data_IF_280732255067
#
_entry.id   IF_280732255067
#
_cell.length_a   1.000
_cell.length_b   1.000
_cell.length_c   1.000
_cell.angle_alpha   90.00
_cell.angle_beta   90.00
_cell.angle_gamma   90.00
#
_symmetry.space_group_name_H-M   'P 1'
#
loop_
_entity.id
_entity.type
_entity.pdbx_description
1 polymer ?
#
# COMPACT_ATOMS: atom_id res chain seq x y z
N UNK A 1 14.44 -35.94 -14.77
CA UNK A 1 13.09 -35.32 -15.59
C UNK A 1 11.83 -34.58 -15.34
N UNK A 2 12.06 -33.48 -14.45
CA UNK A 2 10.45 -32.85 -13.89
C UNK A 2 10.59 -31.39 -14.06
N UNK A 3 11.28 -30.80 -14.51
CA UNK A 3 11.27 -29.61 -14.87
C UNK A 3 10.28 -29.07 -15.77
N UNK A 4 9.53 -29.61 -16.43
CA UNK A 4 8.70 -29.00 -17.65
C UNK A 4 7.39 -29.11 -16.98
N UNK A 5 6.90 -29.93 -16.11
CA UNK A 5 5.44 -30.46 -16.02
C UNK A 5 4.99 -28.98 -14.75
N UNK A 6 6.46 -28.96 -13.69
CA UNK A 6 6.18 -27.77 -13.40
C UNK A 6 6.15 -26.15 -13.77
N UNK A 7 6.79 -26.01 -14.70
CA UNK A 7 6.41 -24.68 -15.41
C UNK A 7 5.17 -24.41 -16.11
N UNK A 8 4.66 -25.87 -16.87
CA UNK A 8 3.55 -25.67 -17.29
C UNK A 8 2.20 -25.55 -16.50
N UNK A 9 2.39 -26.14 -15.49
CA UNK A 9 1.27 -25.80 -14.24
C UNK A 9 1.20 -24.87 -13.84
N UNK A 10 2.93 -23.78 -13.43
CA UNK A 10 2.22 -22.72 -12.93
C UNK A 10 2.55 -21.68 -13.99
N UNK A 11 2.48 -21.56 -15.19
CA UNK A 11 1.34 -20.96 -16.42
C UNK A 11 0.32 -20.95 -16.29
N UNK A 12 -0.27 -22.51 -16.12
CA UNK A 12 -1.55 -22.49 -16.29
C UNK A 12 -2.23 -21.75 -14.93
N UNK A 13 -1.65 -21.89 -13.51
CA UNK A 13 -2.27 -21.44 -12.72
C UNK A 13 -2.18 -19.71 -13.02
N UNK A 14 -1.00 -19.18 -13.36
CA UNK A 14 -0.88 -17.65 -13.33
C UNK A 14 -2.01 -16.85 -14.12
N UNK A 15 -2.42 -18.16 -15.46
CA UNK A 15 -3.30 -17.80 -16.34
C UNK A 15 -5.20 -17.52 -15.47
N UNK A 16 -5.02 -18.41 -14.50
CA UNK A 16 -6.54 -18.95 -14.23
C UNK A 16 -6.75 -17.82 -13.02
N UNK A 17 -5.45 -17.49 -12.56
CA UNK A 17 -5.57 -16.59 -11.33
C UNK A 17 -5.76 -15.09 -12.01
N UNK A 18 -5.32 -14.63 -13.54
CA UNK A 18 -5.45 -13.80 -13.96
C UNK A 18 -7.29 -13.39 -14.68
N UNK A 19 -7.56 -14.95 -15.01
CA UNK A 19 -9.14 -15.10 -15.55
C UNK A 19 -9.83 -14.35 -13.84
N UNK A 20 -9.78 -14.62 -13.08
CA UNK A 20 -10.79 -14.78 -11.58
C UNK A 20 -10.38 -13.40 -11.03
N UNK A 21 -9.27 -12.41 -11.63
CA UNK A 21 -9.35 -11.03 -11.00
C UNK A 21 -9.72 -9.52 -12.19
N UNK A 22 -9.74 -10.42 -13.51
CA UNK A 22 -9.84 -9.17 -14.42
C UNK A 22 -11.09 -8.26 -14.19
N UNK A 23 -12.28 -8.67 -13.80
CA UNK A 23 -12.88 -7.98 -13.66
C UNK A 23 -12.92 -7.87 -12.02
N UNK A 24 -12.31 -7.31 -11.35
CA UNK A 24 -12.34 -7.17 -9.72
C UNK A 24 -11.68 -5.90 -9.33
N UNK A 25 -13.02 -5.31 -9.10
CA UNK A 25 -12.64 -3.77 -8.76
C UNK A 25 -11.98 -4.06 -6.97
N UNK A 26 -12.36 -4.84 -6.31
CA UNK A 26 -11.73 -4.95 -4.62
C UNK A 26 -11.09 -6.21 -4.25
N UNK A 27 -11.07 -5.91 -3.75
CA UNK A 27 -9.51 -7.39 -2.61
C UNK A 27 -10.62 -8.22 -3.08
N UNK A 28 -9.90 -9.48 -3.27
CA UNK A 28 -10.70 -10.79 -3.63
C UNK A 28 -10.88 -11.67 -2.05
N UNK A 29 -11.85 -12.55 -2.19
CA UNK A 29 -11.69 -13.50 -0.84
C UNK A 29 -10.49 -14.29 -1.41
N UNK A 30 -8.95 -14.26 -1.20
CA UNK A 30 -8.03 -14.83 -1.43
C UNK A 30 -8.42 -16.20 -1.16
N UNK A 31 -8.92 -16.91 -0.29
CA UNK A 31 -9.17 -18.60 0.23
C UNK A 31 -9.76 -19.09 -1.18
N UNK A 32 -11.05 -18.49 -1.47
CA UNK A 32 -11.90 -18.83 -2.32
C UNK A 32 -11.24 -19.31 -3.67
N UNK A 33 -9.77 -18.27 -4.34
CA UNK A 33 -9.53 -18.49 -5.29
C UNK A 33 -9.01 -19.77 -5.72
N UNK A 34 -8.15 -20.12 -4.96
CA UNK A 34 -7.02 -20.95 -4.47
C UNK A 34 -7.87 -22.42 -4.28
N UNK A 35 -8.73 -22.56 -3.64
CA UNK A 35 -10.20 -23.56 -3.41
C UNK A 35 -10.40 -23.82 -4.41
N UNK A 36 -10.78 -22.83 -5.76
CA UNK A 36 -11.14 -23.60 -6.98
C UNK A 36 -10.30 -24.08 -7.87
N UNK A 37 -8.94 -23.54 -7.93
CA UNK A 37 -8.03 -23.82 -8.81
C UNK A 37 -7.89 -25.23 -8.28
N UNK A 38 -7.52 -25.73 -7.04
CA UNK A 38 -7.63 -26.82 -6.54
C UNK A 38 -8.43 -27.83 -6.68
N UNK A 39 -9.86 -27.34 -6.99
CA UNK A 39 -10.78 -28.58 -7.53
C UNK A 39 -10.87 -28.62 -8.97
N UNK A 40 -10.31 -27.59 -9.90
CA UNK A 40 -10.27 -27.90 -11.51
C UNK A 40 -9.04 -28.87 -11.96
N UNK A 41 -8.23 -28.90 -10.76
CA UNK A 41 -7.20 -30.07 -10.94
C UNK A 41 -6.57 -30.77 -10.08
N UNK A 42 -8.13 -31.89 -10.31
CA UNK A 42 -7.93 -33.31 -9.87
C UNK A 42 -7.81 -33.82 -8.61
N UNK A 43 -7.69 -32.04 -7.79
CA UNK A 43 -7.67 -32.08 -5.80
C UNK A 43 -5.91 -32.68 -5.98
N UNK A 44 -5.30 -32.26 -6.61
CA UNK A 44 -3.46 -32.76 -6.75
C UNK A 44 -3.49 -31.79 -5.42
N UNK A 45 -3.15 -30.92 -5.52
CA UNK A 45 -2.48 -29.85 -4.36
C UNK A 45 -3.72 -29.59 -3.24
N UNK A 46 -3.43 -29.23 -2.07
CA UNK A 46 -4.14 -28.42 -1.06
C UNK A 46 -4.43 -26.66 -1.51
N UNK A 47 -5.17 -25.98 -0.64
CA UNK A 47 -5.16 -24.53 -1.13
C UNK A 47 -3.52 -23.68 -0.76
N UNK A 48 -3.20 -24.46 0.50
CA UNK A 48 -2.14 -23.96 0.78
C UNK A 48 -0.90 -24.22 0.08
N UNK A 49 -0.79 -25.33 -0.78
CA UNK A 49 0.06 -25.02 -1.71
C UNK A 49 -0.13 -24.46 -2.68
N UNK A 50 -0.89 -23.66 -2.95
CA UNK A 50 -1.58 -22.24 -4.32
C UNK A 50 -1.22 -21.58 -3.66
N UNK A 51 -1.40 -21.13 -2.00
CA UNK A 51 -1.06 -19.66 -1.69
C UNK A 51 0.61 -19.84 -1.74
N UNK A 52 1.04 -21.09 -0.88
CA UNK A 52 2.55 -20.97 -1.18
C UNK A 52 3.61 -20.77 -2.59
N UNK A 53 2.73 -21.51 -3.43
CA UNK A 53 3.47 -21.60 -5.05
C UNK A 53 3.22 -19.58 -5.20
N UNK A 54 1.95 -18.90 -4.92
CA UNK A 54 2.08 -17.93 -5.17
C UNK A 54 2.46 -16.96 -5.03
N UNK A 55 3.03 -17.15 -3.33
CA UNK A 55 3.89 -15.89 -3.00
C UNK A 55 5.24 -16.28 -2.76
N UNK A 56 5.53 -17.75 -3.17
CA UNK A 56 6.99 -17.83 -3.65
C UNK A 56 7.80 -18.02 -5.24
N UNK A 57 6.82 -18.39 -5.96
CA UNK A 57 7.36 -18.51 -6.97
C UNK A 57 6.62 -17.25 -8.19
N UNK A 58 5.26 -16.91 -8.03
CA UNK A 58 5.06 -16.12 -8.79
C UNK A 58 5.00 -14.67 -8.37
N UNK A 59 4.45 -14.04 -6.97
CA UNK A 59 4.55 -12.29 -7.11
C UNK A 59 6.27 -12.17 -7.12
N UNK A 60 7.03 -12.94 -6.43
CA UNK A 60 8.18 -12.10 -6.62
C UNK A 60 9.29 -11.98 -8.03
N UNK A 61 8.59 -12.57 -9.23
CA UNK A 61 8.72 -12.76 -10.69
C UNK A 61 7.92 -11.86 -11.14
N UNK A 62 6.35 -11.05 -10.46
CA UNK A 62 5.24 -10.56 -11.01
C UNK A 62 6.04 -9.41 -12.44
N UNK A 63 7.34 -9.16 -12.52
CA UNK A 63 7.57 -8.26 -13.63
C UNK A 63 8.37 -8.86 -15.14
N UNK A 64 8.24 -10.17 -14.70
CA UNK A 64 8.41 -11.04 -16.01
C UNK A 64 7.46 -11.56 -16.41
N UNK A 65 6.11 -11.74 -15.95
CA UNK A 65 5.09 -11.91 -16.67
C UNK A 65 4.34 -10.60 -17.34
N UNK A 66 5.42 -10.58 -18.34
CA UNK A 66 4.78 -9.69 -19.61
C UNK A 66 3.82 -9.96 -20.43
N UNK A 67 3.24 -11.33 -20.61
CA UNK A 67 2.64 -11.73 -21.57
C UNK A 67 0.98 -11.36 -21.29
N UNK A 68 1.30 -11.18 -19.84
CA UNK A 68 -0.20 -10.24 -18.85
C UNK A 68 0.06 -9.05 -18.97
N UNK A 69 -0.80 -8.26 -19.04
CA UNK A 69 -1.24 -6.85 -19.08
C UNK A 69 -0.47 -5.84 -17.56
N UNK A 70 -0.29 -4.91 -17.77
CA UNK A 70 0.22 -4.45 -16.40
C UNK A 70 -1.06 -4.25 -15.24
N UNK A 71 -2.15 -3.94 -15.86
CA UNK A 71 -2.87 -3.82 -15.21
C UNK A 71 -3.75 -5.64 -14.56
N UNK A 72 -3.62 -6.18 -15.19
CA UNK A 72 -4.03 -7.48 -14.64
C UNK A 72 -3.12 -7.70 -13.40
N UNK A 73 -1.82 -7.49 -14.08
CA UNK A 73 -0.85 -8.14 -12.81
C UNK A 73 -0.82 -7.43 -11.37
N UNK A 74 -1.36 -6.32 -11.26
CA UNK A 74 -1.60 -4.98 -10.42
C UNK A 74 -2.68 -5.22 -9.64
N UNK A 75 -3.93 -6.01 -10.21
CA UNK A 75 -5.21 -6.82 -10.03
C UNK A 75 -4.94 -8.20 -9.23
N UNK A 76 -3.99 -8.94 -9.45
CA UNK A 76 -3.79 -10.19 -8.93
C UNK A 76 -2.59 -9.52 -8.24
N UNK A 77 -1.97 -9.28 -7.72
CA UNK A 77 -1.08 -8.44 -6.40
C UNK A 77 -1.72 -7.53 -5.59
N UNK A 78 -2.71 -7.09 -5.73
CA UNK A 78 -3.39 -6.04 -4.91
C UNK A 78 -4.65 -7.44 -4.20
N UNK A 79 -4.94 -8.47 -5.27
CA UNK A 79 -6.51 -8.95 -4.94
C UNK A 79 -5.81 -10.05 -4.27
N UNK A 80 -4.87 -10.39 -4.06
CA UNK A 80 -3.93 -11.37 -3.59
C UNK A 80 -2.66 -11.29 -2.61
N UNK A 81 -2.74 -9.96 -1.85
CA UNK A 81 -2.02 -9.50 -1.00
C UNK A 81 -0.70 -10.06 -1.26
N UNK A 82 -0.09 -9.75 -2.94
CA UNK A 82 1.13 -10.10 -3.15
C UNK A 82 1.97 -9.23 -2.80
N UNK A 83 3.19 -9.73 -1.71
CA UNK A 83 4.38 -8.89 -1.58
C UNK A 83 4.99 -8.20 -2.92
N UNK A 84 4.66 -7.04 -2.93
CA UNK A 84 5.40 -6.38 -4.20
C UNK A 84 6.95 -6.01 -4.30
N UNK A 85 7.60 -6.51 -5.39
CA UNK A 85 9.14 -6.54 -5.99
C UNK A 85 9.25 -5.09 -6.25
N UNK A 86 10.45 -4.70 -6.12
CA UNK A 86 10.91 -3.25 -6.39
C UNK A 86 11.19 -3.32 -8.17
N UNK A 87 11.51 -4.69 -8.46
CA UNK A 87 11.27 -4.56 -10.47
C UNK A 87 10.27 -3.89 -10.41
N UNK A 88 9.19 -4.56 -10.10
CA UNK A 88 8.04 -5.25 -10.61
C UNK A 88 6.91 -3.33 -10.07
N UNK A 89 7.51 -2.78 -8.90
CA UNK A 89 7.02 -1.96 -8.48
C UNK A 89 7.73 -0.43 -9.61
N UNK A 90 8.67 -0.71 -9.98
CA UNK A 90 9.61 0.20 -10.91
C UNK A 90 8.03 0.13 -12.26
N UNK A 91 7.65 -0.84 -12.39
CA UNK A 91 6.73 -0.94 -13.47
C UNK A 91 5.73 -0.28 -13.57
N UNK A 92 5.15 -0.87 -12.08
CA UNK A 92 3.71 -0.03 -11.87
C UNK A 92 4.22 1.06 -12.23
N UNK A 93 5.03 2.07 -11.38
CA UNK A 93 4.43 3.77 -11.47
C UNK A 93 4.96 4.11 -12.88
N UNK A 94 5.45 3.75 -13.72
CA UNK A 94 5.29 3.99 -14.98
C UNK A 94 3.81 4.48 -15.09
N UNK A 95 2.89 3.14 -15.13
CA UNK A 95 1.54 3.25 -15.53
C UNK A 95 0.88 4.07 -14.12
N UNK A 96 0.97 4.11 -13.48
CA UNK A 96 0.24 5.02 -12.18
C UNK A 96 0.38 5.11 -10.91
N UNK A 97 -0.33 5.75 -10.25
CA UNK A 97 0.09 6.16 -8.81
C UNK A 97 0.02 4.78 -7.91
N UNK A 98 1.51 4.69 -6.90
CA UNK A 98 0.85 3.15 -6.33
C UNK A 98 1.23 3.59 -4.85
N UNK A 99 0.78 2.85 -3.60
CA UNK A 99 0.96 3.35 -2.74
C UNK A 99 1.13 1.99 -2.09
N UNK A 100 1.61 1.62 -1.12
CA UNK A 100 2.29 0.25 -0.41
C UNK A 100 2.10 0.04 1.12
N UNK A 101 1.80 -0.64 1.71
CA UNK A 101 1.30 -0.37 3.33
C UNK A 101 3.31 -1.35 4.09
N UNK A 102 3.33 -1.48 5.01
CA UNK A 102 4.32 -1.81 5.46
C UNK A 102 4.99 -3.46 5.13
N UNK A 103 4.10 -4.04 4.68
CA UNK A 103 4.19 -5.57 4.02
C UNK A 103 4.61 -5.99 2.88
N UNK A 104 4.40 -4.33 2.05
CA UNK A 104 4.76 -4.37 0.80
C UNK A 104 4.08 -5.08 -0.26
N UNK A 105 2.60 -4.45 0.08
CA UNK A 105 1.40 -4.77 -0.55
C UNK A 105 0.55 -3.75 -1.50
N UNK A 106 -0.08 -3.74 -2.46
CA UNK A 106 -0.47 -2.86 -2.94
C UNK A 106 -1.65 -2.15 -2.05
N UNK A 107 -1.93 -0.90 -1.37
CA UNK A 107 -3.20 -0.65 -0.69
C UNK A 107 -3.92 0.54 -1.40
N UNK A 108 -3.20 1.17 -2.42
CA UNK A 108 -4.07 1.90 -2.93
C UNK A 108 -3.61 2.36 -4.62
N UNK A 109 -4.30 2.41 -5.49
CA UNK A 109 -3.65 2.56 -7.11
C UNK A 109 -4.60 3.19 -7.83
N UNK A 110 -4.05 4.05 -8.86
CA UNK A 110 -4.74 4.98 -9.33
C UNK A 110 -4.08 4.44 -10.84
N UNK A 111 -4.18 4.04 -12.13
CA UNK A 111 -3.55 4.92 -13.14
C UNK A 111 -4.04 5.43 -13.37
N UNK A 112 -2.85 6.63 -14.84
CA UNK A 112 -2.77 7.79 -14.71
C UNK A 112 -3.59 8.23 -15.92
N UNK A 113 -4.44 7.26 -16.59
CA UNK A 113 -5.93 7.96 -17.25
C UNK A 113 -6.69 7.43 -16.43
N UNK A 114 -6.73 7.22 -15.22
CA UNK A 114 -7.72 7.29 -14.31
C UNK A 114 -8.79 6.08 -14.51
N UNK A 115 -8.63 4.85 -15.17
CA UNK A 115 -9.50 3.98 -15.44
C UNK A 115 -9.54 2.78 -14.37
N UNK A 116 -8.60 2.75 -13.88
CA UNK A 116 -8.22 1.48 -13.07
C UNK A 116 -7.86 2.89 -10.79
N UNK A 117 -8.79 2.44 -10.52
CA UNK A 117 -8.77 2.56 -8.91
C UNK A 117 -8.81 1.81 -8.38
N UNK A 118 -7.72 0.81 -7.25
CA UNK A 118 -7.81 0.29 -6.88
C UNK A 118 -7.34 0.55 -5.11
N UNK A 119 -8.69 0.02 -4.07
CA UNK A 119 -8.41 1.00 -2.69
C UNK A 119 -8.74 -0.37 -1.62
N UNK A 120 -7.23 -0.40 -0.61
CA UNK A 120 -8.06 -1.69 0.31
C UNK A 120 -8.98 -1.38 0.93
N UNK A 121 -10.02 -2.29 1.74
CA UNK A 121 -10.74 -2.28 2.53
C UNK A 121 -10.79 -1.00 3.83
N UNK A 122 -9.35 -0.80 3.93
CA UNK A 122 -8.67 -0.07 5.36
C UNK A 122 -8.87 1.39 4.90
N UNK A 123 -8.96 1.69 4.02
CA UNK A 123 -8.71 2.88 3.66
C UNK A 123 -10.41 3.44 2.92
N UNK A 124 -11.02 2.66 1.94
CA UNK A 124 -12.24 3.01 2.18
C UNK A 124 -12.92 3.17 3.83
N UNK A 125 -12.70 2.21 4.23
CA UNK A 125 -13.00 2.68 6.00
C UNK A 125 -12.48 3.43 6.47
N UNK A 126 -11.63 3.99 6.39
CA UNK A 126 -10.64 5.61 6.66
C UNK A 126 -11.41 6.71 6.39
N UNK A 127 -11.49 6.36 4.81
CA UNK A 127 -12.21 7.87 3.84
C UNK A 127 -13.74 7.81 4.37
N UNK A 128 -14.33 6.88 4.63
CA UNK A 128 -15.81 7.16 5.28
C UNK A 128 -16.03 7.66 6.47
N UNK A 129 -15.20 6.69 7.67
CA UNK A 129 -14.92 8.09 8.66
C UNK A 129 -15.01 9.33 8.68
N UNK A 130 -13.72 9.29 7.96
CA UNK A 130 -13.55 10.85 7.70
C UNK A 130 -14.52 12.08 7.27
N UNK A 131 -14.95 11.60 5.96
CA UNK A 131 -16.32 12.06 5.22
C UNK A 131 -17.44 12.28 6.41
N UNK A 132 -17.79 11.08 7.24
CA UNK A 132 -18.79 11.13 8.77
C UNK A 132 -18.40 12.46 9.15
N UNK A 133 -17.33 12.27 10.04
CA UNK A 133 -16.98 12.99 11.04
C UNK A 133 -16.67 14.88 10.23
N UNK A 134 -15.68 15.24 9.12
CA UNK A 134 -15.89 16.47 8.51
C UNK A 134 -17.07 17.17 8.30
N UNK A 135 -18.49 16.23 7.86
CA UNK A 135 -19.07 17.21 7.69
C UNK A 135 -18.77 17.51 6.57
N UNK A 136 -19.75 17.40 5.13
CA UNK A 136 -19.67 17.75 3.74
C UNK A 136 -19.91 19.29 3.38
N UNK A 137 -20.74 20.06 4.48
CA UNK A 137 -21.85 21.19 4.30
C UNK A 137 -21.46 22.10 5.03
N UNK A 138 -20.06 21.94 6.25
CA UNK A 138 -20.37 23.27 7.72
C UNK A 138 -18.55 23.95 7.36
N UNK A 139 -19.20 24.90 5.93
CA UNK A 139 -17.82 25.86 5.70
C UNK A 139 -17.08 26.46 7.57
N UNK A 140 -17.84 26.41 8.06
CA UNK A 140 -16.91 26.96 9.55
C UNK A 140 -16.20 26.42 10.70
N UNK A 141 -15.96 25.20 10.86
CA UNK A 141 -15.52 24.59 11.78
C UNK A 141 -13.86 24.44 11.27
N UNK A 142 -13.66 24.28 10.59
CA UNK A 142 -11.98 24.24 10.26
C UNK A 142 -11.43 24.52 8.96
N UNK A 143 -10.76 25.39 8.37
CA UNK A 143 -10.44 25.40 6.71
C UNK A 143 -9.31 24.81 6.83
N UNK A 144 -8.93 24.20 5.57
CA UNK A 144 -8.86 23.29 4.69
C UNK A 144 -7.29 23.68 5.06
N UNK A 145 -7.65 25.22 4.73
CA UNK A 145 -6.15 25.40 4.87
C UNK A 145 -5.11 25.01 6.13
N UNK A 146 -5.83 25.68 7.14
CA UNK A 146 -5.39 25.39 8.28
C UNK A 146 -4.96 23.83 8.71
N UNK A 147 -6.04 22.83 7.84
CA UNK A 147 -5.26 21.53 8.34
C UNK A 147 -3.99 21.24 7.58
N UNK A 148 -4.02 22.07 6.33
CA UNK A 148 -2.74 21.37 5.35
C UNK A 148 -1.48 22.16 6.31
N UNK A 149 -1.72 23.30 6.98
CA UNK A 149 -0.49 24.25 7.81
C UNK A 149 0.27 22.91 8.91
N UNK A 150 -1.13 22.60 9.39
CA UNK A 150 -1.10 21.46 10.44
C UNK A 150 -0.45 20.27 10.56
N UNK A 151 -0.78 19.64 9.28
CA UNK A 151 -0.16 18.38 8.91
C UNK A 151 1.48 19.07 7.93
N UNK A 152 1.73 19.84 7.64
CA UNK A 152 3.08 20.03 6.94
C UNK A 152 4.11 20.56 8.06
N UNK A 153 3.58 21.42 8.88
CA UNK A 153 4.29 21.26 10.52
C UNK A 153 4.48 20.27 10.76
N UNK A 154 3.95 19.19 11.72
CA UNK A 154 3.95 17.83 12.15
C UNK A 154 4.37 17.36 10.77
N UNK A 155 4.97 16.97 9.37
CA UNK A 155 5.70 16.26 8.20
C UNK A 155 7.16 16.98 8.60
N UNK A 156 7.29 18.36 8.80
CA UNK A 156 8.71 18.87 9.27
C UNK A 156 9.22 18.72 10.70
N UNK A 157 8.24 18.24 11.71
CA UNK A 157 8.75 18.14 13.06
C UNK A 157 9.10 16.79 13.04
N UNK A 158 9.10 15.72 12.84
CA UNK A 158 9.20 14.44 12.53
C UNK A 158 10.10 14.27 11.49
N UNK A 159 10.18 15.07 10.12
CA UNK A 159 11.30 15.08 9.37
C UNK A 159 12.83 15.21 9.53
N UNK A 160 13.08 16.44 10.88
CA UNK A 160 13.95 17.22 11.67
C UNK A 160 14.49 15.51 12.57
N UNK A 161 13.32 15.07 13.51
CA UNK A 161 13.44 13.66 14.19
C UNK A 161 14.23 12.42 13.57
N UNK A 162 13.75 12.56 11.97
CA UNK A 162 14.51 11.19 11.50
C UNK A 162 15.71 11.67 11.33
N UNK A 163 15.97 12.69 10.96
CA UNK A 163 17.68 13.32 10.44
C UNK A 163 18.50 13.21 11.42
N UNK A 164 18.13 13.32 13.16
CA UNK A 164 18.45 13.55 14.29
C UNK A 164 18.87 12.26 14.94
N UNK A 165 18.04 11.29 14.42
CA UNK A 165 17.99 9.65 14.88
C UNK A 165 19.31 9.10 15.03
N UNK A 166 19.85 8.86 15.92
CA UNK A 166 21.22 7.97 16.36
C UNK A 166 20.19 6.65 16.01
N UNK A 167 21.43 5.87 16.15
CA UNK A 167 20.96 4.13 15.95
C UNK A 167 21.19 4.00 17.74
N UNK A 168 19.70 3.82 18.85
CA UNK A 168 19.66 3.60 20.08
C UNK A 168 18.75 2.70 19.76
N UNK A 169 19.46 1.45 21.24
CA UNK A 169 18.90 0.20 21.69
C UNK A 169 17.61 0.61 22.50
N UNK A 170 16.82 1.69 22.90
CA UNK A 170 15.63 2.10 22.98
C UNK A 170 14.25 1.11 22.76
N UNK A 171 14.12 0.74 23.54
CA UNK A 171 12.75 -0.53 23.01
C UNK A 171 11.65 0.11 22.52
N UNK A 172 11.38 1.72 22.52
CA UNK A 172 10.29 2.11 22.43
C UNK A 172 10.09 3.14 20.56
N UNK A 173 11.33 2.34 19.72
CA UNK A 173 11.26 3.27 18.58
C UNK A 173 10.06 2.47 17.44
N UNK A 174 9.95 2.87 16.68
CA UNK A 174 9.42 2.74 15.31
C UNK A 174 10.44 2.58 13.96
N UNK A 175 10.04 1.84 13.01
CA UNK A 175 10.76 2.16 11.56
C UNK A 175 10.61 3.85 11.27
N UNK A 176 10.96 4.15 10.69
CA UNK A 176 10.83 5.79 9.87
C UNK A 176 10.20 5.38 8.96
N UNK A 177 10.39 4.62 8.13
CA UNK A 177 9.72 4.30 6.88
C UNK A 177 8.27 3.99 7.19
N UNK A 178 8.00 2.48 7.95
CA UNK A 178 6.73 2.73 8.49
C UNK A 178 5.87 3.16 9.09
N UNK A 179 6.01 4.32 9.54
CA UNK A 179 5.77 5.60 10.22
C UNK A 179 5.59 6.24 8.83
N UNK A 180 6.17 7.05 8.20
CA UNK A 180 5.83 7.47 7.35
C UNK A 180 4.76 6.77 6.15
N UNK A 181 4.92 5.65 5.83
CA UNK A 181 3.96 4.45 5.12
C UNK A 181 2.43 5.23 5.80
N UNK A 182 2.12 4.67 6.95
CA UNK A 182 0.80 4.90 7.55
C UNK A 182 0.93 6.76 7.73
N UNK A 183 1.33 7.58 7.89
CA UNK A 183 1.38 8.91 7.81
C UNK A 183 0.87 9.40 6.35
N UNK A 184 1.68 8.82 5.16
CA UNK A 184 0.90 8.47 3.49
C UNK A 184 -0.35 8.21 3.37
N UNK A 185 -0.51 7.01 4.36
CA UNK A 185 -1.97 6.12 4.23
C UNK A 185 -2.91 7.08 4.99
N UNK A 186 -2.74 7.90 5.97
CA UNK A 186 -3.65 9.20 6.53
C UNK A 186 -3.91 10.07 5.83
N UNK A 187 -3.11 10.65 4.68
CA UNK A 187 -3.23 12.04 3.82
C UNK A 187 -4.16 11.16 2.73
N UNK A 188 -3.86 9.90 1.84
CA UNK A 188 -5.09 9.21 1.34
C UNK A 188 -6.38 9.27 1.86
N UNK A 189 -6.32 8.91 2.76
CA UNK A 189 -7.87 8.95 3.27
C UNK A 189 -8.76 10.40 4.00
N UNK A 190 -7.49 11.19 3.45
CA UNK A 190 -8.30 12.22 3.49
C UNK A 190 -8.84 12.72 2.45
N UNK A 191 -8.66 12.30 1.20
CA UNK A 191 -9.04 12.55 0.14
C UNK A 191 -9.00 13.73 -0.54
N UNK A 192 -8.16 14.72 0.05
CA UNK A 192 -8.06 16.09 -0.17
C UNK A 192 -7.34 17.07 -0.72
N UNK A 193 -7.46 17.87 -2.13
CA UNK A 193 -6.43 18.04 -3.47
C UNK A 193 -5.54 18.73 -2.54
N UNK A 194 -5.60 19.29 -1.55
CA UNK A 194 -4.54 20.47 -0.70
C UNK A 194 -3.52 19.70 -0.52
N UNK A 195 -3.71 18.59 -0.11
CA UNK A 195 -2.57 17.17 0.59
C UNK A 195 -1.79 16.97 -0.39
N UNK A 196 -2.10 16.88 -1.85
CA UNK A 196 -1.56 16.06 -2.98
C UNK A 196 0.21 16.56 -3.08
N UNK A 197 0.27 18.18 -2.21
CA UNK A 197 2.02 18.32 -2.42
C UNK A 197 3.03 17.63 -1.42
N UNK A 198 1.72 17.63 -0.38
CA UNK A 198 2.82 17.03 1.26
C UNK A 198 2.82 15.26 0.95
N UNK A 199 1.71 15.14 0.27
CA UNK A 199 1.73 13.66 0.05
C UNK A 199 2.72 13.19 -1.04
N UNK A 200 2.94 13.87 -2.55
CA UNK A 200 4.12 13.99 -3.02
C UNK A 200 5.82 13.93 -2.33
N UNK A 201 5.80 15.02 -1.38
CA UNK A 201 6.85 15.36 -0.25
C UNK A 201 7.37 13.94 0.77
N UNK A 202 6.22 13.39 1.17
CA UNK A 202 6.14 12.01 1.71
C UNK A 202 6.74 11.37 1.02
N UNK A 203 6.00 10.90 0.23
CA UNK A 203 6.97 9.65 -1.00
C UNK A 203 8.11 9.97 -1.77
N UNK A 204 8.12 10.70 -1.99
CA UNK A 204 9.49 11.39 -1.72
C UNK A 204 10.35 10.98 -0.65
N UNK A 205 10.32 11.28 0.66
CA UNK A 205 11.20 10.53 1.45
C UNK A 205 10.66 9.35 1.65
N UNK A 206 9.48 9.01 1.86
CA UNK A 206 9.79 7.35 1.66
C UNK A 206 10.65 6.39 0.84
N UNK A 207 11.02 7.10 -0.19
CA UNK A 207 11.77 6.41 -1.18
C UNK A 207 13.53 6.99 -1.00
N UNK A 208 14.06 7.51 -0.39
CA UNK A 208 15.25 8.01 -0.09
C UNK A 208 15.48 6.67 1.10
N UNK A 209 16.76 5.91 0.19
CA UNK A 209 17.58 5.10 1.14
C UNK A 209 17.95 5.04 2.28
N UNK A 210 18.31 6.36 3.33
CA UNK A 210 18.94 6.09 3.92
C UNK A 210 17.79 6.54 4.92
N UNK A 211 16.66 6.44 4.29
CA UNK A 211 15.47 6.03 5.69
C UNK A 211 15.28 4.45 5.96
N UNK A 212 15.52 3.77 5.44
CA UNK A 212 15.30 2.00 5.56
C UNK A 212 16.16 1.34 6.83
N UNK A 213 17.04 2.24 7.15
CA UNK A 213 17.78 2.11 8.40
C UNK A 213 17.91 2.97 9.73
N UNK A 214 16.33 4.06 9.24
CA UNK A 214 16.20 5.03 10.23
C UNK A 214 14.88 4.80 10.93
N UNK A 215 15.16 4.78 12.35
CA UNK A 215 14.04 4.90 13.53
C UNK A 215 13.47 5.70 14.07
N UNK A 216 12.58 5.70 14.79
CA UNK A 216 11.91 7.20 15.43
C UNK A 216 11.24 6.84 16.62
N UNK A 217 11.68 7.77 17.92
CA UNK A 217 10.45 7.33 19.30
C UNK A 217 9.59 7.19 19.12
N UNK A 218 8.97 6.62 19.86
CA UNK A 218 7.41 6.63 19.70
C UNK A 218 7.16 7.97 20.90
N UNK A 219 8.09 8.17 21.62
CA UNK A 219 7.84 9.51 22.10
C UNK A 219 7.70 10.74 21.60
N UNK A 220 8.85 10.52 20.78
CA UNK A 220 8.99 11.96 19.11
C UNK A 220 7.59 12.28 18.74
N UNK A 221 6.96 11.06 18.69
CA UNK A 221 5.55 10.96 17.58
C UNK A 221 4.57 11.30 18.32
N UNK A 222 4.54 10.73 19.61
CA UNK A 222 3.14 11.23 20.65
C UNK A 222 3.26 12.99 20.74
N UNK A 223 4.71 13.49 20.93
CA UNK A 223 4.51 14.89 21.02
C UNK A 223 4.41 15.54 20.04
N UNK A 224 4.78 15.11 18.96
CA UNK A 224 4.25 15.88 17.31
C UNK A 224 2.52 16.14 17.43
N UNK A 225 2.25 14.41 18.18
CA UNK A 225 0.65 14.58 18.13
C UNK A 225 -0.06 15.31 18.88
N UNK A 226 0.25 15.46 19.85
CA UNK A 226 -0.52 16.53 20.93
C UNK A 226 -0.01 17.91 20.42
N UNK A 227 0.93 18.02 19.50
CA UNK A 227 1.19 19.56 19.26
C UNK A 227 0.05 19.61 18.03
N UNK A 228 0.03 18.61 16.90
CA UNK A 228 -1.47 18.57 16.31
C UNK A 228 -3.02 19.16 17.25
N UNK A 229 -3.01 18.23 18.03
CA UNK A 229 -4.62 18.14 19.07
C UNK A 229 -4.74 19.54 19.62
N UNK A 230 -2.61 19.76 20.11
CA UNK A 230 -3.54 21.53 20.77
C UNK A 230 -3.44 22.34 19.62
N UNK A 231 -3.29 22.60 18.51
CA UNK A 231 -4.02 23.33 17.50
C UNK A 231 -5.28 23.33 17.24
N UNK A 232 -5.58 22.30 16.59
CA UNK A 232 -7.21 22.04 16.22
C UNK A 232 -8.19 21.66 17.51
N UNK A 233 -7.84 22.07 18.98
CA UNK A 233 -8.67 22.21 19.79
C UNK A 233 -8.89 23.79 20.04
N UNK A 234 -7.94 24.74 19.04
CA UNK A 234 -8.35 26.16 19.33
C UNK A 234 -9.34 26.55 18.28
#
# INVERSE_FOLDING_TARGET
MATTSTSTELSRFMSFLVEQVNDATEPMTVQRVFTQFSQLGAGVHSEDYYVRRFHRKLAPKMARWDNFSIEARVRLMFGLDGKVADDFLRQIRIYGAVQLDENRRICHFTSHDGQVKLESTELTELKQQVKEKIGTDDADSLQITDLRTVFEAFFVGISRKIKSSAPNNSTSTISAKDYLLKFNFILLGLDCSEFRELQQTVERKINEPEIANKVLLISDIHRVVQGLLSFISH
#
